data_IF_520938736171
#
_entry.id   IF_520938736171
#
_cell.length_a   1.000
_cell.length_b   1.000
_cell.length_c   1.000
_cell.angle_alpha   90.00
_cell.angle_beta   90.00
_cell.angle_gamma   90.00
#
_symmetry.space_group_name_H-M   'P 1'
#
loop_
_entity.id
_entity.type
_entity.pdbx_description
1 polymer ?
#
# COMPACT_ATOMS: atom_id res chain seq x y z
N UNK A 1 -5.68 11.50 -11.91
CA UNK A 1 -6.71 12.18 -13.04
C UNK A 1 -6.24 13.24 -14.31
N UNK A 2 -5.12 13.95 -13.60
CA UNK A 2 -4.51 14.66 -14.68
C UNK A 2 -3.60 13.99 -15.79
N UNK A 3 -2.68 13.03 -15.34
CA UNK A 3 -2.11 11.88 -15.80
C UNK A 3 -2.77 10.91 -16.98
N UNK A 4 -4.11 10.60 -16.40
CA UNK A 4 -5.30 9.66 -17.03
C UNK A 4 -5.26 10.59 -18.21
N UNK A 5 -5.67 12.08 -18.03
CA UNK A 5 -6.30 12.75 -18.76
C UNK A 5 -5.29 13.10 -20.17
N UNK A 6 -3.76 13.08 -19.99
CA UNK A 6 -3.10 13.70 -20.88
C UNK A 6 -2.74 12.07 -21.81
N UNK A 7 -2.76 10.86 -21.08
CA UNK A 7 -2.49 9.56 -21.70
C UNK A 7 -3.70 9.31 -22.98
N UNK A 8 -5.11 9.54 -22.63
CA UNK A 8 -6.04 9.31 -23.38
C UNK A 8 -6.62 10.29 -24.41
N UNK A 9 -6.13 11.26 -24.11
CA UNK A 9 -6.53 12.10 -25.19
C UNK A 9 -7.95 13.08 -25.41
N UNK A 10 -8.00 13.82 -26.51
CA UNK A 10 -9.15 14.35 -26.52
C UNK A 10 -10.31 13.06 -27.03
N UNK A 11 -11.12 12.76 -26.14
CA UNK A 11 -12.43 11.55 -26.47
C UNK A 11 -12.16 10.89 -25.19
N UNK A 12 -11.67 11.53 -24.28
CA UNK A 12 -11.64 10.74 -23.11
C UNK A 12 -13.34 10.80 -22.56
N UNK A 13 -13.50 9.73 -22.31
CA UNK A 13 -14.69 9.33 -21.39
C UNK A 13 -14.59 8.37 -19.96
N UNK A 14 -15.51 8.99 -19.07
CA UNK A 14 -15.32 8.59 -17.68
C UNK A 14 -15.14 6.64 -17.77
N UNK A 15 -16.15 6.27 -18.65
CA UNK A 15 -16.43 4.75 -19.33
C UNK A 15 -14.92 4.32 -19.74
N UNK A 16 -13.83 5.01 -20.20
CA UNK A 16 -12.85 4.12 -20.61
C UNK A 16 -11.82 4.38 -19.28
N UNK A 17 -11.98 4.79 -18.28
CA UNK A 17 -11.11 4.83 -17.02
C UNK A 17 -10.95 3.79 -16.15
N UNK A 18 -9.88 2.85 -16.25
CA UNK A 18 -9.54 1.69 -15.69
C UNK A 18 -9.72 1.57 -13.94
N UNK A 19 -10.15 0.59 -13.57
CA UNK A 19 -10.59 0.08 -12.38
C UNK A 19 -9.13 0.36 -11.22
N UNK A 20 -9.14 1.27 -10.67
CA UNK A 20 -7.43 1.26 -9.40
C UNK A 20 -7.69 -0.10 -8.38
N UNK A 21 -6.85 -0.48 -8.71
CA UNK A 21 -6.81 -1.70 -6.98
C UNK A 21 -5.23 -1.48 -6.47
N UNK A 22 -5.61 -1.36 -4.99
CA UNK A 22 -4.96 -0.63 -3.89
C UNK A 22 -4.44 -1.56 -2.91
N UNK A 23 -3.50 -2.14 -3.11
CA UNK A 23 -3.13 -3.04 -2.34
C UNK A 23 -1.96 -2.56 -0.82
N UNK A 24 -2.79 -2.53 -0.07
CA UNK A 24 -1.60 -2.59 1.24
C UNK A 24 -1.59 -3.64 2.13
N UNK A 25 -0.51 -3.61 2.11
CA UNK A 25 0.26 -4.38 3.54
C UNK A 25 0.96 -3.33 4.85
N UNK A 26 0.43 -4.50 5.84
CA UNK A 26 0.41 -4.07 7.11
C UNK A 26 1.92 -4.94 7.73
N UNK A 27 2.45 -4.18 8.15
CA UNK A 27 3.42 -4.94 8.97
C UNK A 27 3.33 -5.24 10.42
N UNK A 28 2.81 -4.03 10.88
CA UNK A 28 1.84 -4.50 11.96
C UNK A 28 0.15 -3.85 11.28
N UNK A 29 -0.26 -4.83 11.94
CA UNK A 29 -2.23 -4.68 11.96
C UNK A 29 -2.68 -3.69 12.94
N UNK A 30 -3.04 -2.67 12.29
CA UNK A 30 -3.64 -1.31 14.06
C UNK A 30 -5.01 -1.99 14.43
N UNK A 31 -5.93 -1.99 15.53
CA UNK A 31 -6.58 -2.32 16.65
C UNK A 31 -7.60 -2.63 15.86
N UNK A 32 -8.04 -2.30 14.76
CA UNK A 32 -9.21 -2.57 13.39
C UNK A 32 -9.29 -3.90 13.36
N UNK A 33 -8.22 -4.48 12.66
CA UNK A 33 -8.16 -5.55 12.13
C UNK A 33 -8.18 -6.42 13.12
N UNK A 34 -7.09 -6.08 14.31
CA UNK A 34 -6.56 -7.34 14.99
C UNK A 34 -7.88 -7.75 16.07
N UNK A 35 -8.62 -6.68 16.45
CA UNK A 35 -9.99 -7.45 17.12
C UNK A 35 -10.98 -7.93 16.28
N UNK A 36 -10.93 -7.94 15.15
CA UNK A 36 -12.05 -8.69 13.86
C UNK A 36 -11.49 -10.36 14.40
N UNK A 37 -10.67 -10.55 13.57
CA UNK A 37 -10.21 -12.61 13.94
C UNK A 37 -9.09 -12.58 13.60
N UNK A 38 -8.30 -13.38 14.20
CA UNK A 38 -6.71 -13.94 14.34
C UNK A 38 -6.81 -15.00 13.51
N UNK A 39 -7.84 -14.93 12.04
CA UNK A 39 -7.59 -16.12 11.06
C UNK A 39 -7.96 -15.36 9.91
N UNK A 40 -8.10 -14.31 10.04
CA UNK A 40 -8.62 -13.13 8.89
C UNK A 40 -7.45 -12.17 8.75
N UNK A 41 -6.17 -12.38 7.47
CA UNK A 41 -5.69 -11.44 7.46
C UNK A 41 -5.83 -10.93 5.69
N UNK A 42 -6.60 -11.32 5.20
CA UNK A 42 -7.37 -10.35 3.95
C UNK A 42 -8.84 -9.58 4.19
N UNK A 43 -8.71 -8.11 4.03
CA UNK A 43 -9.59 -7.36 4.32
C UNK A 43 -10.24 -6.85 2.80
N UNK A 44 -11.24 -7.23 1.83
CA UNK A 44 -11.85 -6.40 1.18
C UNK A 44 -11.96 -5.22 1.49
N UNK A 45 -12.21 -4.17 0.69
CA UNK A 45 -13.03 -2.56 0.73
C UNK A 45 -13.60 -2.13 -0.12
N UNK A 46 -15.03 -1.97 -0.46
CA UNK A 46 -15.66 -1.70 -1.40
C UNK A 46 -16.45 -0.59 -1.23
N UNK A 47 -16.68 -0.04 -2.21
CA UNK A 47 -17.76 1.27 -1.78
C UNK A 47 -19.21 1.29 -1.78
N UNK A 48 -19.95 1.07 -1.15
CA UNK A 48 -21.39 1.19 -1.19
C UNK A 48 -22.01 1.92 -0.96
N UNK A 49 -22.95 2.45 -1.65
CA UNK A 49 -23.97 3.87 -1.73
C UNK A 49 -24.61 3.11 -0.39
N UNK A 50 -25.39 4.00 0.31
CA UNK A 50 -26.27 3.58 1.40
C UNK A 50 -28.06 3.27 0.86
N UNK A 51 -28.12 4.03 -0.43
CA UNK A 51 -29.21 3.95 -0.83
C UNK A 51 -29.63 2.22 -1.79
N UNK A 52 -28.31 1.52 -1.54
CA UNK A 52 -28.30 0.38 -2.48
C UNK A 52 -27.98 0.75 -3.88
N UNK A 53 -27.79 1.49 -4.42
CA UNK A 53 -27.21 2.07 -6.08
C UNK A 53 -25.95 1.78 -6.12
N UNK A 54 -26.00 0.70 -7.09
CA UNK A 54 -24.75 -0.07 -7.63
C UNK A 54 -23.90 0.57 -8.10
N UNK A 55 -22.70 1.24 -7.92
CA UNK A 55 -22.09 1.97 -9.25
C UNK A 55 -20.66 1.24 -9.19
N UNK A 56 -20.12 1.36 -10.47
CA UNK A 56 -18.51 0.68 -10.36
C UNK A 56 -18.07 2.15 -10.49
N UNK A 57 -17.57 1.89 -8.70
CA UNK A 57 -17.05 3.14 -8.36
C UNK A 57 -15.11 2.33 -8.68
N UNK A 58 -14.24 3.51 -9.68
CA UNK A 58 -13.04 3.21 -9.89
C UNK A 58 -11.78 2.53 -9.11
N UNK A 59 -11.98 2.58 -7.69
CA UNK A 59 -11.15 2.23 -6.88
C UNK A 59 -11.68 0.64 -5.92
N UNK A 60 -11.10 0.12 -5.53
CA UNK A 60 -10.74 -1.02 -4.72
C UNK A 60 -9.19 -1.16 -3.87
N UNK A 61 -9.78 -1.66 -2.53
CA UNK A 61 -8.72 -1.31 -1.61
C UNK A 61 -8.79 -3.22 -0.97
N UNK A 62 -7.45 -3.55 -0.75
CA UNK A 62 -7.26 -4.50 -0.30
C UNK A 62 -6.22 -4.89 0.45
N UNK A 63 -6.69 -5.01 2.12
CA UNK A 63 -5.61 -4.80 3.06
C UNK A 63 -5.14 -6.09 3.57
N UNK A 64 -4.00 -6.46 3.62
CA UNK A 64 -3.12 -7.86 4.22
C UNK A 64 -2.34 -7.10 5.30
N UNK A 65 -3.02 -8.27 6.52
CA UNK A 65 -2.21 -8.05 7.66
C UNK A 65 -1.01 -9.00 7.95
N UNK A 66 0.63 -8.60 7.89
CA UNK A 66 1.03 -9.59 7.89
C UNK A 66 1.48 -10.16 8.90
N UNK A 67 1.67 -9.29 10.00
CA UNK A 67 1.94 -10.01 11.18
C UNK A 67 0.73 -11.01 11.86
N UNK A 68 -0.28 -10.69 11.05
CA UNK A 68 -1.63 -12.12 11.38
C UNK A 68 -1.84 -12.85 10.56
N UNK A 69 -1.19 -12.56 9.39
CA UNK A 69 -0.80 -14.24 8.24
C UNK A 69 0.24 -15.10 8.96
N UNK A 70 1.48 -14.22 9.71
CA UNK A 70 2.61 -14.39 10.06
C UNK A 70 2.50 -15.53 11.18
N UNK A 71 1.91 -15.13 12.37
CA UNK A 71 1.21 -15.89 13.34
C UNK A 71 0.36 -17.32 13.23
N UNK A 72 -0.67 -17.15 11.69
CA UNK A 72 -1.47 -18.20 11.08
C UNK A 72 -0.18 -18.93 10.84
N UNK A 73 0.63 -18.94 10.00
CA UNK A 73 1.37 -19.68 9.35
C UNK A 73 2.64 -20.09 10.04
N UNK A 74 3.09 -19.64 11.70
CA UNK A 74 3.85 -20.08 12.42
C UNK A 74 3.13 -20.49 13.38
N UNK A 75 1.73 -21.02 13.38
CA UNK A 75 1.54 -22.17 14.18
C UNK A 75 0.93 -23.29 13.61
N UNK A 76 1.88 -23.85 13.59
CA UNK A 76 2.14 -25.86 13.79
C UNK A 76 1.54 -26.22 12.23
N UNK A 77 2.54 -26.73 11.68
CA UNK A 77 1.74 -27.76 10.39
C UNK A 77 1.21 -27.38 9.14
N UNK A 78 0.99 -25.88 9.01
CA UNK A 78 0.18 -25.28 8.07
C UNK A 78 1.53 -25.33 6.84
N UNK A 79 0.47 -25.74 5.39
CA UNK A 79 1.18 -25.73 4.26
C UNK A 79 1.03 -24.14 3.38
N UNK A 80 1.98 -23.61 2.91
CA UNK A 80 1.42 -23.22 2.36
C UNK A 80 0.45 -23.42 1.09
N UNK A 81 -0.53 -22.84 0.87
CA UNK A 81 -1.50 -23.21 0.00
C UNK A 81 -1.59 -23.22 -1.38
N UNK A 82 -1.08 -21.63 -1.91
CA UNK A 82 -1.30 -20.70 -2.46
C UNK A 82 -0.14 -19.79 -3.25
N UNK A 83 -0.02 -19.13 -4.36
CA UNK A 83 0.88 -18.62 -4.56
C UNK A 83 0.59 -17.29 -3.80
N UNK A 84 -0.27 -16.59 -3.57
CA UNK A 84 -0.85 -15.96 -2.52
C UNK A 84 0.35 -15.95 -0.98
N UNK A 85 0.02 -16.94 -0.94
CA UNK A 85 1.03 -17.10 0.31
C UNK A 85 2.08 -17.21 0.39
N UNK A 86 2.16 -17.94 -0.80
CA UNK A 86 4.02 -17.73 -0.96
C UNK A 86 4.80 -16.65 -1.01
N UNK A 87 4.12 -15.42 -1.25
CA UNK A 87 4.49 -14.28 -1.49
C UNK A 87 4.49 -13.76 -0.15
N UNK A 88 3.40 -14.03 0.60
CA UNK A 88 3.27 -13.22 1.97
C UNK A 88 4.54 -13.78 3.06
N UNK A 89 4.80 -15.40 2.41
CA UNK A 89 5.96 -15.79 3.64
C UNK A 89 7.15 -14.93 3.31
N UNK A 90 7.19 -15.04 1.68
CA UNK A 90 8.80 -14.25 1.45
C UNK A 90 8.50 -13.07 2.02
N UNK A 91 7.59 -12.31 2.10
CA UNK A 91 7.52 -11.06 2.51
C UNK A 91 7.78 -10.79 4.04
N UNK A 92 7.07 -11.63 4.91
CA UNK A 92 6.71 -11.33 6.36
C UNK A 92 7.75 -12.20 6.91
N UNK A 93 8.49 -13.62 6.15
CA UNK A 93 9.39 -13.95 7.17
C UNK A 93 10.07 -14.13 7.04
N UNK A 94 11.25 -13.59 8.41
CA UNK A 94 13.05 -14.18 8.28
C UNK A 94 13.31 -15.90 8.97
N UNK A 95 12.08 -16.48 8.96
CA UNK A 95 12.45 -17.85 9.60
C UNK A 95 13.15 -18.70 9.00
N UNK A 96 14.69 -19.15 8.88
CA UNK A 96 15.01 -20.18 8.00
C UNK A 96 14.29 -21.52 7.53
N UNK A 97 13.83 -22.05 8.75
CA UNK A 97 13.19 -23.27 8.27
C UNK A 97 11.58 -23.03 7.34
N UNK A 98 11.23 -21.52 7.35
CA UNK A 98 10.07 -21.19 6.24
C UNK A 98 10.59 -20.54 5.07
N UNK A 99 11.72 -20.20 5.14
CA UNK A 99 12.69 -19.92 4.06
C UNK A 99 12.48 -21.12 3.10
N UNK A 100 12.88 -22.68 4.19
CA UNK A 100 13.42 -23.14 3.09
C UNK A 100 12.05 -24.02 2.89
N UNK A 101 11.27 -24.36 3.25
CA UNK A 101 10.10 -25.07 3.08
C UNK A 101 9.19 -23.69 1.49
N UNK A 102 9.21 -22.84 1.92
CA UNK A 102 9.14 -21.74 0.26
C UNK A 102 10.05 -22.40 -0.60
N UNK A 103 11.35 -22.06 -0.37
CA UNK A 103 12.63 -22.61 -1.65
C UNK A 103 12.12 -23.94 -2.01
N UNK A 104 11.60 -25.35 -1.19
CA UNK A 104 11.41 -26.24 -1.79
C UNK A 104 10.38 -26.59 -2.34
N UNK A 105 8.74 -25.90 -1.93
CA UNK A 105 7.87 -25.73 -2.64
C UNK A 105 7.88 -25.07 -4.05
N UNK A 106 9.10 -24.13 -4.13
CA UNK A 106 8.42 -23.16 -5.64
C UNK A 106 10.01 -22.61 -5.50
N UNK A 107 10.68 -23.21 -6.99
CA UNK A 107 12.54 -22.72 -7.00
C UNK A 107 12.43 -21.33 -7.33
N UNK A 108 10.89 -20.88 -7.94
CA UNK A 108 11.25 -19.08 -8.69
C UNK A 108 11.91 -18.49 -7.31
N UNK A 109 11.48 -18.60 -5.99
CA UNK A 109 12.03 -17.88 -5.17
C UNK A 109 13.44 -17.80 -4.65
N UNK A 110 14.10 -19.09 -5.47
CA UNK A 110 15.49 -19.09 -5.22
C UNK A 110 16.19 -17.79 -5.89
N UNK A 111 15.88 -17.57 -7.10
CA UNK A 111 16.50 -16.72 -7.46
C UNK A 111 16.73 -14.80 -6.90
N UNK A 112 15.12 -14.98 -6.47
CA UNK A 112 14.76 -13.45 -5.79
C UNK A 112 15.29 -13.44 -4.93
N UNK A 113 15.73 -14.55 -3.76
CA UNK A 113 16.52 -14.77 -2.70
C UNK A 113 18.14 -14.31 -2.26
N UNK A 114 18.39 -14.73 -4.13
CA UNK A 114 19.68 -14.36 -4.72
C UNK A 114 19.96 -13.14 -4.96
N UNK A 115 19.20 -12.80 -5.47
CA UNK A 115 19.46 -11.42 -6.20
C UNK A 115 19.13 -10.72 -4.52
N UNK A 116 17.99 -10.22 -3.85
CA UNK A 116 18.14 -9.87 -2.46
C UNK A 116 19.13 -9.75 -1.74
N UNK A 117 20.11 -11.33 -1.41
CA UNK A 117 20.94 -10.93 -1.22
C UNK A 117 22.19 -10.69 -1.48
N UNK A 118 22.66 -10.37 -2.50
CA UNK A 118 23.30 -9.74 -3.31
C UNK A 118 23.29 -8.71 -3.76
N UNK A 119 21.93 -8.16 -2.92
CA UNK A 119 22.05 -6.29 -3.05
C UNK A 119 22.54 -5.63 -1.38
N UNK A 120 22.19 -7.00 -0.56
CA UNK A 120 22.59 -6.97 0.74
C UNK A 120 24.33 -7.08 0.86
N UNK A 121 24.58 -7.55 0.15
CA UNK A 121 25.85 -7.61 0.24
C UNK A 121 26.85 -6.14 0.21
N UNK A 122 25.87 -5.32 -1.18
CA UNK A 122 26.51 -4.38 -1.23
C UNK A 122 25.76 -3.26 -0.74
N UNK A 123 26.67 -2.76 0.52
CA UNK A 123 26.17 -1.78 1.25
C UNK A 123 26.17 -0.88 0.69
N UNK A 124 26.92 0.03 -0.43
CA UNK A 124 26.99 1.34 -1.20
C UNK A 124 25.27 0.97 -1.81
N UNK A 125 25.40 -0.08 -2.88
CA UNK A 125 24.22 -0.04 -3.32
C UNK A 125 22.93 0.03 -2.38
N UNK A 126 22.59 -0.61 -1.36
CA UNK A 126 21.82 -0.19 -0.30
C UNK A 126 21.52 1.39 0.17
N UNK A 127 22.84 1.48 0.87
CA UNK A 127 22.27 3.04 1.09
C UNK A 127 21.84 4.19 -0.01
N UNK A 128 22.44 3.76 -1.22
CA UNK A 128 22.09 4.29 -2.39
C UNK A 128 20.51 4.57 -2.63
N UNK A 129 19.97 2.94 -2.21
CA UNK A 129 18.26 3.03 -2.50
C UNK A 129 17.84 3.63 -1.23
N UNK A 130 18.33 3.37 -0.13
CA UNK A 130 17.39 3.76 1.05
C UNK A 130 17.62 5.57 0.73
N UNK A 131 18.67 6.30 0.46
CA UNK A 131 18.42 7.40 0.21
C UNK A 131 17.86 8.26 -0.39
N UNK A 132 17.69 7.55 -1.88
CA UNK A 132 16.58 8.10 -2.80
C UNK A 132 14.85 8.17 -2.55
N UNK A 133 15.04 6.83 -1.70
CA UNK A 133 13.70 6.85 -1.27
C UNK A 133 13.29 7.72 -0.01
N UNK A 134 14.32 8.01 0.80
CA UNK A 134 14.27 8.90 1.74
C UNK A 134 13.95 10.37 1.14
N UNK A 135 14.94 10.79 0.13
CA UNK A 135 14.58 11.90 -0.28
C UNK A 135 13.31 12.03 -1.44
N UNK A 136 12.85 10.76 -1.61
CA UNK A 136 10.92 11.52 -2.62
C UNK A 136 10.18 11.47 -0.86
N UNK A 137 10.55 10.76 -0.16
CA UNK A 137 9.64 10.60 1.24
C UNK A 137 9.59 12.15 2.05
N UNK A 138 10.39 12.77 1.90
CA UNK A 138 10.85 13.82 2.41
C UNK A 138 10.19 15.28 1.48
N UNK A 139 10.76 14.70 0.27
CA UNK A 139 10.33 15.58 -0.82
C UNK A 139 8.43 15.69 -0.68
N UNK A 140 7.84 14.70 -1.37
CA UNK A 140 6.42 14.65 -0.91
C UNK A 140 5.85 15.14 0.50
N UNK A 141 6.65 14.79 1.73
CA UNK A 141 6.28 15.33 2.98
C UNK A 141 6.21 17.23 3.08
N UNK A 142 7.10 17.84 2.64
CA UNK A 142 7.59 19.11 1.77
C UNK A 142 6.64 19.67 1.27
N UNK A 143 5.95 18.90 0.26
CA UNK A 143 5.09 19.26 -0.61
C UNK A 143 3.48 19.54 -0.43
N UNK A 144 3.33 18.52 0.71
CA UNK A 144 2.27 18.33 1.53
C UNK A 144 1.82 19.45 2.31
N UNK A 145 3.24 19.73 3.22
CA UNK A 145 3.55 21.12 4.25
C UNK A 145 3.26 22.24 3.37
N UNK A 146 3.70 22.77 2.18
CA UNK A 146 3.60 23.91 1.31
C UNK A 146 2.15 23.73 1.03
N UNK A 147 1.49 22.70 0.81
CA UNK A 147 0.03 22.43 0.14
C UNK A 147 -1.36 22.75 0.90
N UNK A 148 -0.87 22.68 2.39
CA UNK A 148 -1.71 22.97 3.33
C UNK A 148 -1.65 24.08 4.27
N UNK A 149 -0.21 25.26 3.77
CA UNK A 149 -0.05 26.20 4.40
C UNK A 149 -0.89 27.57 3.56
N UNK A 150 -0.35 27.19 1.77
CA UNK A 150 -1.79 27.78 1.03
C UNK A 150 -2.72 27.93 1.08
N UNK A 151 -3.58 26.74 1.61
CA UNK A 151 -4.56 26.38 1.71
C UNK A 151 -5.59 27.60 3.16
N UNK A 152 -5.15 27.55 3.99
CA UNK A 152 -4.81 27.91 5.24
C UNK A 152 -4.69 29.77 5.21
N UNK A 153 -3.22 30.34 4.16
CA UNK A 153 -3.38 31.77 4.13
C UNK A 153 -4.63 32.34 3.47
N UNK A 154 -5.29 30.97 2.55
CA UNK A 154 -6.49 31.49 1.52
C UNK A 154 -7.62 31.70 2.42
N UNK A 155 -7.96 30.99 3.41
CA UNK A 155 -8.86 31.03 4.33
C UNK A 155 -8.61 31.68 5.23
N UNK A 156 -7.47 32.56 5.62
CA UNK A 156 -6.80 33.77 6.39
C UNK A 156 -7.34 35.01 5.57
N UNK A 157 -6.99 35.22 4.53
CA UNK A 157 -7.27 36.01 3.69
C UNK A 157 -9.27 36.12 3.90
N UNK A 158 -9.39 35.25 3.59
CA UNK A 158 -10.91 34.88 3.13
C UNK A 158 -11.54 35.30 4.73
N UNK A 159 -11.19 35.00 5.51
CA UNK A 159 -11.75 35.51 6.70
C UNK A 159 -11.51 37.09 7.03
N UNK A 160 -10.29 37.85 6.73
CA UNK A 160 -9.84 39.17 6.78
C UNK A 160 -10.95 39.84 5.99
N UNK A 161 -10.97 39.87 4.58
CA UNK A 161 -11.98 40.26 3.25
C UNK A 161 -13.80 40.01 4.39
N UNK A 162 -14.00 39.03 5.02
CA UNK A 162 -15.04 39.31 5.37
C UNK A 162 -15.45 40.17 6.65
N UNK A 163 -14.33 40.03 7.55
CA UNK A 163 -14.75 41.33 8.35
C UNK A 163 -14.29 42.49 7.84
N UNK A 164 -13.63 42.87 7.16
CA UNK A 164 -13.64 44.15 6.78
C UNK A 164 -15.08 44.90 5.89
N UNK A 165 -15.65 43.86 5.36
CA UNK A 165 -16.80 43.71 4.98
C UNK A 165 -17.90 44.12 5.66
N UNK A 166 -17.61 43.61 7.21
CA UNK A 166 -18.92 43.67 8.55
C UNK A 166 -18.67 44.56 8.83
N UNK A 167 -17.54 45.48 9.15
CA UNK A 167 -17.16 46.77 9.65
C UNK A 167 -17.75 47.82 8.98
#
# INVERSE_FOLDING_TARGET
>A
YKRVRVELGQGFTYRKIQKVYTIVLFEKSNSDFSKFSKEIYIHHFEQKSDTGVEMNLLQEYTFICLDIFGDIIQNKDRKIENRLEEWLVFLSQDDPDMIIKLLNQNADFQEIYEEVYTICLNMERMMEMFSKELAILDRNTVKLMIDEMEEEVVEAKRKADEAERKA
#
